data_IF_633990793393
#
_entry.id   IF_633990793393
#
_cell.length_a   1.000
_cell.length_b   1.000
_cell.length_c   1.000
_cell.angle_alpha   90.00
_cell.angle_beta   90.00
_cell.angle_gamma   90.00
#
_symmetry.space_group_name_H-M   'P 1'
#
loop_
_entity.id
_entity.type
_entity.pdbx_description
1 polymer ?
#
# COMPACT_ATOMS: atom_id res chain seq x y z
N UNK A 1 32.63 -3.32 1.32
CA UNK A 1 31.21 -3.91 1.56
C UNK A 1 30.01 -3.32 1.11
N UNK A 2 29.49 -1.84 1.65
CA UNK A 2 29.05 -1.57 0.85
C UNK A 2 27.76 -1.29 -0.38
N UNK A 3 29.01 -0.82 -1.04
CA UNK A 3 28.12 -1.08 -2.92
C UNK A 3 27.69 -2.53 -3.34
N UNK A 4 28.12 -3.44 -2.79
CA UNK A 4 27.46 -5.09 -3.05
C UNK A 4 26.16 -5.15 -2.52
N UNK A 5 26.31 -4.84 -1.09
CA UNK A 5 24.72 -4.73 -0.28
C UNK A 5 23.68 -3.95 -1.52
N UNK A 6 23.92 -2.29 -1.84
CA UNK A 6 23.30 -1.17 -2.19
C UNK A 6 23.25 -2.00 -3.77
N UNK A 7 24.01 -2.81 -4.59
CA UNK A 7 23.56 -3.31 -5.42
C UNK A 7 22.72 -4.87 -5.40
N UNK A 8 22.91 -5.34 -4.52
CA UNK A 8 21.89 -6.30 -4.34
C UNK A 8 20.38 -5.97 -3.18
N UNK A 9 19.95 -4.91 -3.24
CA UNK A 9 18.82 -3.83 -2.48
C UNK A 9 18.50 -3.52 -3.67
N UNK A 10 19.49 -3.29 -4.77
CA UNK A 10 18.56 -2.96 -6.54
C UNK A 10 18.74 -1.03 -6.23
N UNK A 11 19.19 -0.99 -5.19
CA UNK A 11 19.48 0.58 -5.47
C UNK A 11 20.52 0.66 -5.96
N UNK A 12 21.24 0.10 -6.83
CA UNK A 12 22.79 0.41 -7.73
C UNK A 12 22.90 -0.63 -8.72
N UNK A 13 23.24 -0.37 -10.00
CA UNK A 13 23.75 -1.28 -11.37
C UNK A 13 24.98 -0.87 -11.30
N UNK A 14 25.46 -2.04 -11.58
CA UNK A 14 26.83 -1.77 -12.61
C UNK A 14 27.17 -1.57 -13.30
N UNK A 15 28.35 -0.61 -13.71
CA UNK A 15 28.60 0.00 -14.60
C UNK A 15 29.83 -0.34 -15.04
N UNK A 16 30.30 -0.65 -16.16
CA UNK A 16 31.62 -1.50 -16.98
C UNK A 16 32.30 -2.17 -15.55
N UNK A 17 33.77 -2.04 -15.57
CA UNK A 17 34.50 -3.56 -14.69
C UNK A 17 34.18 -2.83 -13.53
N UNK A 18 34.35 -1.61 -12.62
CA UNK A 18 34.44 -1.05 -11.75
C UNK A 18 33.55 -0.21 -10.94
N UNK A 19 32.42 0.42 -12.29
CA UNK A 19 31.59 1.60 -11.29
C UNK A 19 30.07 1.15 -11.02
N UNK A 20 29.71 1.49 -10.37
CA UNK A 20 28.18 1.65 -10.40
C UNK A 20 27.51 2.88 -9.89
N UNK A 21 26.16 2.56 -10.94
CA UNK A 21 25.39 4.19 -11.13
C UNK A 21 23.80 3.84 -10.07
N UNK A 22 23.08 4.80 -9.72
CA UNK A 22 22.43 4.69 -8.95
C UNK A 22 21.17 4.01 -9.93
N UNK A 23 20.45 3.54 -9.63
CA UNK A 23 18.92 3.12 -10.42
C UNK A 23 18.25 3.86 -10.58
N UNK A 24 18.09 4.25 -12.08
CA UNK A 24 16.62 5.03 -12.34
C UNK A 24 15.67 4.15 -12.45
N UNK A 25 14.30 4.64 -11.28
CA UNK A 25 13.38 3.84 -10.88
C UNK A 25 12.60 4.46 -12.62
N UNK A 26 11.82 4.23 -13.01
CA UNK A 26 11.02 4.12 -13.60
C UNK A 26 9.36 4.57 -13.21
N UNK A 27 8.39 4.97 -14.19
CA UNK A 27 6.95 4.78 -14.13
C UNK A 27 6.26 3.27 -13.90
N UNK A 28 7.08 2.76 -14.92
CA UNK A 28 6.92 1.36 -15.73
C UNK A 28 7.25 0.41 -14.54
N UNK A 29 8.42 0.84 -13.66
CA UNK A 29 9.14 0.24 -12.36
C UNK A 29 8.22 0.01 -10.97
N UNK A 30 7.54 1.53 -11.15
CA UNK A 30 6.49 1.54 -9.76
C UNK A 30 5.30 0.80 -10.14
N UNK A 31 5.07 1.04 -11.76
CA UNK A 31 2.95 0.11 -11.80
C UNK A 31 3.73 -1.17 -11.63
N UNK A 32 5.16 -1.81 -11.95
CA UNK A 32 5.13 -3.40 -12.24
C UNK A 32 5.22 -3.36 -10.56
N UNK A 33 5.99 -3.20 -9.69
CA UNK A 33 6.03 -3.38 -8.16
C UNK A 33 4.75 -2.99 -7.66
N UNK A 34 3.65 -2.46 -7.96
CA UNK A 34 2.60 -1.77 -7.17
C UNK A 34 1.69 -3.24 -7.26
N UNK A 35 1.18 -3.71 -8.90
CA UNK A 35 1.27 -4.88 -9.05
C UNK A 35 1.66 -5.92 -8.48
N UNK A 36 2.82 -6.29 -8.20
CA UNK A 36 3.25 -7.20 -6.88
C UNK A 36 2.89 -7.62 -6.22
N UNK A 37 3.01 -6.11 -5.13
CA UNK A 37 2.35 -5.80 -4.10
C UNK A 37 0.73 -6.29 -4.00
N UNK A 38 0.49 -5.54 -4.72
CA UNK A 38 -1.52 -5.94 -4.96
C UNK A 38 -1.46 -7.96 -4.77
N UNK A 39 -0.74 -8.29 -5.39
CA UNK A 39 -0.67 -9.82 -5.18
C UNK A 39 -0.63 -10.54 -4.16
N UNK A 40 0.30 -10.03 -3.12
CA UNK A 40 1.00 -10.57 -2.34
C UNK A 40 0.15 -10.35 -1.04
N UNK A 41 -0.21 -8.84 -0.81
CA UNK A 41 -0.87 -8.25 0.10
C UNK A 41 -2.14 -8.82 -0.62
N UNK A 42 -3.13 -9.35 -1.52
CA UNK A 42 -4.16 -9.86 -1.76
C UNK A 42 -4.26 -11.16 -1.19
N UNK A 43 -2.76 -12.04 -1.74
CA UNK A 43 -3.04 -13.54 -0.75
C UNK A 43 -2.59 -13.34 0.48
N UNK A 44 -2.36 -12.75 1.37
CA UNK A 44 -2.35 -12.40 3.12
C UNK A 44 -3.71 -12.37 3.26
N UNK A 45 -4.60 -11.05 3.02
CA UNK A 45 -5.55 -10.46 2.95
C UNK A 45 -6.77 -12.09 2.87
N UNK A 46 -6.38 -12.73 1.64
CA UNK A 46 -7.51 -14.35 1.94
C UNK A 46 -6.97 -15.21 2.95
N UNK A 47 -5.78 -15.47 3.24
CA UNK A 47 -5.15 -16.12 4.30
C UNK A 47 -5.80 -15.55 5.27
N UNK A 48 -5.63 -14.64 5.98
CA UNK A 48 -6.17 -13.81 7.18
C UNK A 48 -7.74 -13.83 6.99
N UNK A 49 -8.67 -13.81 6.34
CA UNK A 49 -10.33 -14.52 6.30
C UNK A 49 -10.28 -15.96 6.54
N UNK A 50 -9.62 -16.29 5.69
CA UNK A 50 -9.25 -17.99 5.73
C UNK A 50 -9.44 -18.66 6.66
N UNK A 51 -8.13 -18.01 7.58
CA UNK A 51 -7.89 -18.10 9.43
C UNK A 51 -8.51 -18.14 10.56
N UNK A 52 -9.05 -16.45 10.36
CA UNK A 52 -9.80 -15.95 11.51
C UNK A 52 -9.04 -14.88 11.81
N UNK A 53 -9.80 -13.66 12.25
CA UNK A 53 -8.45 -12.84 12.98
C UNK A 53 -8.43 -12.88 14.57
N UNK A 54 -7.47 -12.63 15.27
CA UNK A 54 -7.57 -12.73 16.39
C UNK A 54 -8.05 -11.38 16.93
N UNK A 55 -8.30 -11.23 18.57
CA UNK A 55 -9.03 -9.90 18.79
C UNK A 55 -8.42 -8.35 18.80
N UNK A 56 -6.80 -9.03 19.17
CA UNK A 56 -5.96 -7.64 18.66
C UNK A 56 -6.05 -7.08 17.30
N UNK A 57 -5.65 -8.39 16.28
CA UNK A 57 -6.28 -7.67 15.28
C UNK A 57 -7.54 -7.27 14.72
N UNK A 58 -8.49 -8.03 14.82
CA UNK A 58 -9.73 -7.02 14.84
C UNK A 58 -9.69 -5.80 15.15
N UNK A 59 -9.34 -5.32 16.13
CA UNK A 59 -8.93 -4.05 17.25
C UNK A 59 -8.78 -3.36 15.93
N UNK A 60 -7.27 -3.59 16.12
CA UNK A 60 -6.45 -2.79 15.39
C UNK A 60 -6.65 -2.26 13.89
N UNK A 61 -7.34 -3.07 13.09
CA UNK A 61 -8.18 -2.60 12.09
C UNK A 61 -9.27 -2.10 11.85
N UNK A 62 -10.11 -2.37 13.00
CA UNK A 62 -11.30 -1.34 13.51
C UNK A 62 -11.16 0.10 13.87
N UNK A 63 -9.54 0.25 14.59
CA UNK A 63 -9.06 1.65 14.83
C UNK A 63 -8.38 2.07 13.60
N UNK A 64 -7.95 1.53 12.86
CA UNK A 64 -7.79 1.90 11.61
C UNK A 64 -8.65 2.75 11.02
N UNK A 65 -9.79 2.48 10.72
CA UNK A 65 -11.07 2.40 9.81
C UNK A 65 -11.76 3.65 10.97
N UNK A 66 -11.85 3.70 12.39
CA UNK A 66 -12.34 4.90 12.74
C UNK A 66 -11.37 5.85 12.45
N UNK A 67 -10.31 5.84 12.59
CA UNK A 67 -9.28 7.11 12.90
C UNK A 67 -9.45 7.86 11.34
N UNK A 68 -9.62 7.03 10.16
CA UNK A 68 -9.50 7.47 9.06
C UNK A 68 -11.12 8.19 8.69
N UNK A 69 -11.78 7.72 9.68
CA UNK A 69 -13.31 7.98 9.33
C UNK A 69 -13.48 9.13 9.76
N UNK A 70 -12.81 9.74 10.43
CA UNK A 70 -12.67 11.01 11.30
C UNK A 70 -11.67 11.56 10.36
N UNK A 71 -10.89 11.53 9.71
CA UNK A 71 -9.73 12.42 8.83
C UNK A 71 -10.85 12.79 7.95
N UNK A 72 -11.58 11.65 6.73
CA UNK A 72 -12.51 12.32 5.57
C UNK A 72 -14.21 13.18 6.04
N UNK A 73 -14.37 12.59 7.52
CA UNK A 73 -16.04 13.09 7.80
C UNK A 73 -15.99 15.06 7.21
N UNK A 74 -15.23 15.85 7.75
CA UNK A 74 -15.07 17.07 7.07
C UNK A 74 -15.17 17.39 6.05
N UNK A 75 -14.97 16.42 4.64
CA UNK A 75 -14.97 16.85 3.56
C UNK A 75 -14.03 17.44 2.73
N UNK A 76 -12.97 17.42 2.89
CA UNK A 76 -11.11 18.22 2.75
C UNK A 76 -10.25 17.68 3.52
N UNK A 77 -9.30 17.98 3.00
CA UNK A 77 -7.65 17.53 3.74
C UNK A 77 -7.10 18.69 3.90
N UNK A 78 -6.35 18.51 4.91
CA UNK A 78 -5.12 20.02 5.66
C UNK A 78 -3.94 18.79 5.74
N UNK A 79 -3.00 19.37 5.34
CA UNK A 79 -1.34 18.86 5.40
C UNK A 79 -1.47 18.01 6.82
N UNK A 80 -1.63 17.86 7.44
CA UNK A 80 -1.44 17.56 8.98
C UNK A 80 -2.23 15.83 8.67
N UNK A 81 -3.15 15.99 8.25
CA UNK A 81 -4.16 14.80 7.96
C UNK A 81 -3.48 13.86 7.11
N UNK A 82 -2.94 14.00 6.19
CA UNK A 82 -1.46 13.08 5.16
C UNK A 82 -0.98 12.78 6.43
N UNK A 83 -0.15 12.85 6.79
CA UNK A 83 0.64 11.87 7.94
C UNK A 83 -0.14 11.56 8.71
N UNK A 84 -1.46 11.59 9.08
CA UNK A 84 -2.33 10.70 10.18
C UNK A 84 -2.77 9.51 9.31
N UNK A 85 -3.11 10.06 7.76
CA UNK A 85 -3.37 8.77 6.62
C UNK A 85 -2.48 7.80 6.54
N UNK A 86 -1.13 8.62 6.54
CA UNK A 86 0.03 7.52 6.32
C UNK A 86 0.14 6.30 7.27
N UNK A 87 0.20 6.84 8.57
CA UNK A 87 0.33 6.46 9.70
C UNK A 87 -0.67 5.22 9.48
N UNK A 88 -1.99 5.45 9.56
CA UNK A 88 -3.25 4.57 9.54
C UNK A 88 -3.11 3.32 8.54
N UNK A 89 -2.74 3.93 7.46
CA UNK A 89 -2.18 2.94 6.55
C UNK A 89 -1.38 2.14 6.57
N UNK A 90 -0.31 1.74 6.71
CA UNK A 90 1.12 1.55 7.49
C UNK A 90 0.40 0.55 8.29
N UNK A 91 -0.53 1.12 9.14
CA UNK A 91 -0.72 0.13 10.54
C UNK A 91 -1.81 -1.07 10.17
N UNK A 92 -2.89 -0.26 8.83
CA UNK A 92 -3.91 -1.15 7.98
C UNK A 92 -3.09 -2.76 7.83
N UNK A 93 -2.35 -2.57 6.72
CA UNK A 93 -1.52 -3.23 5.92
C UNK A 93 -1.04 -3.86 7.03
N UNK A 94 0.00 -3.74 7.63
CA UNK A 94 0.70 -4.30 9.03
C UNK A 94 -0.05 -5.42 9.79
N UNK A 95 -1.25 -4.85 10.15
CA UNK A 95 -2.47 -5.67 11.12
C UNK A 95 -2.81 -7.01 9.35
N UNK A 96 -3.10 -7.08 8.99
CA UNK A 96 -3.46 -7.93 7.70
C UNK A 96 -2.45 -9.19 7.85
N UNK A 97 -1.02 -8.14 7.36
CA UNK A 97 0.41 -9.33 7.35
C UNK A 97 0.36 -10.29 8.85
N UNK A 98 0.10 -9.21 9.62
CA UNK A 98 0.52 -10.18 11.16
C UNK A 98 -0.35 -11.24 10.99
N UNK A 99 -1.55 -11.57 10.21
CA UNK A 99 -2.37 -12.74 10.26
C UNK A 99 -2.04 -13.70 9.05
N UNK A 100 -2.36 -13.22 8.07
CA UNK A 100 -2.09 -13.47 6.63
C UNK A 100 -1.05 -14.14 6.36
N UNK A 101 0.43 -13.31 6.22
CA UNK A 101 1.64 -13.17 5.92
C UNK A 101 2.52 -13.74 6.57
N UNK A 102 3.00 -15.42 5.87
CA UNK A 102 3.52 -16.26 6.69
C UNK A 102 5.34 -15.26 6.05
N UNK A 103 6.31 -16.07 5.86
CA UNK A 103 7.51 -15.56 6.24
C UNK A 103 7.98 -15.62 4.80
N UNK A 104 7.54 -15.92 3.98
CA UNK A 104 7.51 -16.09 1.96
C UNK A 104 7.33 -14.75 1.74
N UNK A 105 5.48 -14.35 2.18
CA UNK A 105 5.24 -13.09 1.43
C UNK A 105 5.78 -12.03 2.03
N UNK A 106 6.46 -12.22 3.47
CA UNK A 106 7.26 -10.79 3.87
C UNK A 106 8.31 -10.57 3.82
N UNK A 107 9.39 -11.64 2.55
CA UNK A 107 10.66 -11.70 2.39
C UNK A 107 9.99 -10.70 1.17
N UNK A 108 8.98 -11.30 0.29
CA UNK A 108 8.47 -11.18 -1.09
C UNK A 108 8.49 -9.55 -1.02
N UNK A 109 7.60 -8.97 0.29
CA UNK A 109 7.23 -7.99 0.12
C UNK A 109 7.93 -6.80 0.50
N UNK A 110 9.44 -7.26 1.31
CA UNK A 110 10.56 -6.53 1.81
C UNK A 110 11.53 -6.36 0.55
N UNK A 111 11.42 -7.13 0.45
CA UNK A 111 12.26 -7.43 -1.33
C UNK A 111 11.74 -5.93 -2.29
N UNK A 112 10.73 -6.35 -2.50
CA UNK A 112 9.82 -5.19 -3.43
C UNK A 112 9.54 -3.96 -3.02
N UNK A 113 9.62 -3.54 -1.51
CA UNK A 113 9.50 -2.21 -0.88
C UNK A 113 10.89 -1.73 -1.11
N UNK A 114 11.29 -1.98 -1.67
CA UNK A 114 13.18 -1.46 -1.86
C UNK A 114 13.17 -0.32 -3.24
N UNK A 115 12.06 -0.74 -4.06
CA UNK A 115 11.47 0.37 -5.06
C UNK A 115 10.74 1.47 -4.19
N UNK A 116 10.69 3.16 -4.07
CA UNK A 116 10.64 4.11 -3.94
C UNK A 116 8.73 4.75 -4.04
N UNK A 117 8.51 4.65 -3.70
CA UNK A 117 6.71 4.92 -3.80
C UNK A 117 5.87 3.14 -4.49
N UNK A 118 6.56 2.34 -3.95
CA UNK A 118 6.06 1.00 -4.46
C UNK A 118 5.34 0.58 -3.24
N UNK A 119 6.35 0.91 -1.73
CA UNK A 119 5.54 0.78 -0.31
C UNK A 119 4.21 1.45 0.16
N UNK A 120 3.77 0.87 0.92
CA UNK A 120 2.19 1.29 1.81
C UNK A 120 2.86 2.53 2.12
N UNK A 121 4.28 2.11 2.48
CA UNK A 121 5.03 3.25 3.57
C UNK A 121 5.52 4.92 3.15
N UNK A 122 4.83 5.30 1.43
CA UNK A 122 5.67 6.29 0.63
C UNK A 122 4.09 6.81 0.14
N UNK A 123 3.57 7.13 1.05
CA UNK A 123 2.24 8.25 0.47
C UNK A 123 2.95 9.32 -0.31
N UNK A 124 2.72 8.76 -1.63
CA UNK A 124 3.11 10.30 -2.18
C UNK A 124 1.88 11.15 -3.00
N UNK A 125 1.52 11.96 -1.65
CA UNK A 125 0.44 12.86 -1.42
C UNK A 125 1.32 14.12 -2.34
N UNK A 126 0.62 14.84 -2.88
CA UNK A 126 0.37 16.08 -4.25
C UNK A 126 0.12 17.35 -2.90
N UNK A 127 1.03 17.91 -1.96
CA UNK A 127 0.32 18.95 -1.06
C UNK A 127 0.25 20.31 -1.86
N UNK A 128 0.04 20.33 -2.70
CA UNK A 128 -0.86 21.55 -3.75
C UNK A 128 -1.89 21.03 -4.61
N UNK A 129 -2.28 20.37 -4.26
CA UNK A 129 -3.70 19.45 -4.93
C UNK A 129 -4.05 18.84 -3.96
N UNK A 130 -4.54 19.11 -2.39
CA UNK A 130 -5.64 18.45 -1.68
C UNK A 130 -6.81 18.02 -1.38
N UNK A 131 -7.45 18.57 -2.39
CA UNK A 131 -8.61 18.19 -3.20
C UNK A 131 -8.92 17.26 -4.18
N UNK A 132 -7.44 16.23 -4.82
CA UNK A 132 -6.99 15.81 -5.65
C UNK A 132 -6.90 14.63 -4.53
N UNK A 133 -5.67 14.79 -3.93
CA UNK A 133 -5.84 13.59 -2.56
C UNK A 133 -6.79 13.40 -1.64
N UNK A 134 -7.92 14.32 -1.03
CA UNK A 134 -8.86 14.05 -0.72
C UNK A 134 -9.64 12.68 -1.25
N UNK A 135 -10.06 13.16 -2.40
CA UNK A 135 -11.15 11.83 -3.03
C UNK A 135 -10.33 10.80 -3.37
N UNK A 136 -8.99 10.76 -3.52
CA UNK A 136 -7.74 9.66 -3.78
C UNK A 136 -8.08 8.84 -2.61
N UNK A 137 -7.69 9.56 -1.35
CA UNK A 137 -7.46 8.81 -0.26
C UNK A 137 -8.65 8.58 0.48
N UNK A 138 -9.98 8.89 0.64
CA UNK A 138 -11.15 8.91 0.68
C UNK A 138 -11.56 7.00 0.47
N UNK A 139 -11.46 7.51 -1.44
CA UNK A 139 -11.79 5.97 -1.93
C UNK A 139 -11.09 4.77 -1.64
N UNK A 140 -9.90 5.14 -1.02
CA UNK A 140 -8.76 3.76 -0.65
C UNK A 140 -9.52 3.45 0.82
N UNK A 141 -9.56 4.48 2.12
CA UNK A 141 -10.30 4.12 2.92
C UNK A 141 -11.54 3.37 2.96
N UNK A 142 -12.41 3.83 1.74
CA UNK A 142 -13.84 2.94 1.50
C UNK A 142 -13.30 1.65 1.25
N UNK A 143 -12.57 1.01 0.04
CA UNK A 143 -11.83 0.17 0.53
C UNK A 143 -11.87 -0.19 1.63
N UNK A 144 -10.39 -0.09 2.62
CA UNK A 144 -10.47 -0.39 3.79
C UNK A 144 -11.32 -1.31 4.35
N UNK A 145 -12.63 -0.25 4.66
CA UNK A 145 -13.67 -0.93 5.60
C UNK A 145 -14.54 -2.02 3.99
N UNK A 146 -14.68 -2.10 3.02
CA UNK A 146 -14.55 -3.66 2.08
C UNK A 146 -13.83 -4.36 2.58
N UNK A 147 -12.47 -4.26 2.17
CA UNK A 147 -11.87 -5.38 3.19
C UNK A 147 -11.84 -5.69 4.44
N UNK A 148 -11.77 -5.03 5.32
CA UNK A 148 -12.01 -5.55 7.09
C UNK A 148 -14.13 -6.35 7.18
N UNK A 149 -14.48 -5.84 6.33
CA UNK A 149 -15.94 -6.48 5.89
C UNK A 149 -15.93 -8.35 5.73
N UNK A 150 -15.02 -8.65 4.25
CA UNK A 150 -14.62 -9.65 4.02
C UNK A 150 -13.96 -10.60 4.66
N UNK A 151 -12.85 -9.93 5.73
CA UNK A 151 -11.93 -10.48 6.76
C UNK A 151 -13.07 -11.03 7.60
N UNK A 152 -13.85 -9.93 8.12
CA UNK A 152 -14.89 -10.50 9.57
C UNK A 152 -15.48 -11.71 9.01
N UNK A 153 -16.14 -11.46 7.81
CA UNK A 153 -17.60 -12.35 6.99
C UNK A 153 -16.20 -13.52 6.99
N UNK A 154 -15.29 -13.53 7.36
CA UNK A 154 -13.98 -15.05 6.20
C UNK A 154 -14.40 -15.00 4.96
N UNK A 155 -14.18 -14.22 4.26
CA UNK A 155 -14.56 -14.23 2.84
C UNK A 155 -13.59 -14.04 1.94
N UNK A 156 -12.33 -15.30 1.82
CA UNK A 156 -10.72 -15.07 1.13
C UNK A 156 -10.60 -14.84 -0.24
N UNK A 157 -11.60 -15.19 -1.11
CA UNK A 157 -11.29 -14.89 -2.50
C UNK A 157 -11.87 -13.56 -2.46
N UNK A 158 -12.91 -13.32 -1.50
CA UNK A 158 -13.41 -11.43 -1.95
C UNK A 158 -12.22 -10.52 -1.09
N UNK A 159 -11.99 -11.07 -0.41
CA UNK A 159 -10.63 -10.13 0.64
C UNK A 159 -9.58 -10.09 0.00
N UNK A 160 -9.01 -11.12 -0.98
CA UNK A 160 -8.07 -11.06 -1.81
C UNK A 160 -7.82 -10.19 -3.14
N UNK A 161 -9.38 -10.22 -3.74
CA UNK A 161 -9.87 -9.55 -4.68
C UNK A 161 -9.83 -7.81 -4.71
N UNK A 162 -10.37 -7.54 -3.40
CA UNK A 162 -10.39 -6.24 -2.76
C UNK A 162 -9.11 -5.94 -2.49
N UNK A 163 -8.17 -6.24 -1.80
CA UNK A 163 -6.86 -5.95 -1.24
C UNK A 163 -5.78 -5.82 -2.42
N UNK A 164 -5.84 -6.32 -3.61
CA UNK A 164 -5.32 -6.29 -4.60
C UNK A 164 -6.19 -5.03 -5.29
N UNK A 165 -7.12 -4.95 -5.80
CA UNK A 165 -8.09 -3.70 -6.45
C UNK A 165 -7.13 -2.28 -5.59
N UNK A 166 -7.40 -3.00 -3.88
CA UNK A 166 -6.88 -1.54 -3.47
C UNK A 166 -5.49 -0.83 -3.80
N UNK A 167 -4.39 -2.02 -3.64
CA UNK A 167 -3.17 -1.76 -4.13
C UNK A 167 -2.85 -1.13 -5.52
N UNK A 168 -4.23 -1.40 -6.65
CA UNK A 168 -3.99 -0.83 -8.03
C UNK A 168 -4.48 0.18 -8.20
N UNK A 169 -5.47 0.79 -7.60
CA UNK A 169 -6.63 1.76 -7.41
C UNK A 169 -5.18 3.37 -6.69
N UNK A 170 -3.86 3.19 -6.38
CA UNK A 170 -3.01 3.81 -6.36
C UNK A 170 -2.85 4.45 -7.80
N UNK A 171 -2.55 3.17 -8.84
CA UNK A 171 -2.09 3.88 -10.36
C UNK A 171 -3.24 4.01 -11.38
N UNK A 172 -4.83 3.46 -10.74
CA UNK A 172 -5.52 3.85 -11.40
C UNK A 172 -5.93 5.54 -10.99
N UNK A 173 -5.65 5.94 -10.24
CA UNK A 173 -6.18 7.35 -9.98
C UNK A 173 -5.19 8.49 -10.87
N UNK A 174 -3.68 8.06 -11.39
CA UNK A 174 -3.01 8.93 -11.49
C UNK A 174 -3.83 9.12 -13.04
N UNK A 175 -4.06 8.29 -13.94
CA UNK A 175 -4.69 8.23 -15.30
C UNK A 175 -5.99 9.06 -15.29
N UNK A 176 -7.17 8.64 -14.15
CA UNK A 176 -8.31 9.00 -14.24
C UNK A 176 -8.36 10.51 -13.89
N UNK A 177 -7.54 11.56 -13.32
CA UNK A 177 -7.78 12.85 -13.42
C UNK A 177 -6.73 13.27 -14.06
N UNK A 178 -6.05 12.54 -14.35
CA UNK A 178 -4.98 13.70 -15.42
C UNK A 178 -6.28 13.43 -17.22
N UNK A 179 -7.35 12.40 -17.25
CA UNK A 179 -7.87 12.49 -18.20
C UNK A 179 -9.37 13.38 -18.10
N UNK A 180 -9.96 13.80 -16.55
CA UNK A 180 -11.17 14.38 -16.34
C UNK A 180 -10.67 16.20 -16.38
N UNK A 181 -9.01 16.67 -17.01
CA UNK A 181 -9.10 17.85 -17.68
C UNK A 181 -8.72 18.15 -18.85
N UNK A 182 -9.09 17.26 -20.05
CA UNK A 182 -9.03 17.47 -20.99
C UNK A 182 -10.32 17.77 -22.01
#
# INVERSE_FOLDING_TARGET
MALRTLEQEGLLVKVGVRGYTVRSVTLENIIEAVEVRGVLEGLAAQRAAERGLDADTENALRDCLVNGDAIFAKGFLLEADLAAYEDLNIRFHEAVLRVGGNSAIRDALARNDHLPFASVKALAADKSRLDREYRRLNFAHMQHHAIVDALLRRQGVRAEALMREHANATLAYTDILQNAQG
#
